data_IF_227077721621
#
_entry.id   IF_227077721621
#
_cell.length_a   1.000
_cell.length_b   1.000
_cell.length_c   1.000
_cell.angle_alpha   90.00
_cell.angle_beta   90.00
_cell.angle_gamma   90.00
#
_symmetry.space_group_name_H-M   'P 1'
#
loop_
_entity.id
_entity.type
_entity.pdbx_description
1 polymer ?
#
# COMPACT_ATOMS: atom_id res chain seq x y z
N UNK A 1 9.26 -0.76 17.24
CA UNK A 1 8.83 -0.14 16.20
C UNK A 1 9.69 1.02 16.47
N UNK A 2 10.59 2.17 15.87
CA UNK A 2 11.04 3.77 16.18
C UNK A 2 9.68 4.03 15.02
N UNK A 3 9.11 5.07 15.93
CA UNK A 3 8.15 5.91 15.73
C UNK A 3 8.04 7.27 15.65
N UNK A 4 8.02 8.12 14.58
CA UNK A 4 7.68 10.13 15.10
C UNK A 4 6.56 10.18 14.98
N UNK A 5 6.09 11.43 15.85
CA UNK A 5 4.98 12.33 15.51
C UNK A 5 5.35 13.67 14.33
N UNK A 6 4.66 13.68 13.80
CA UNK A 6 4.33 14.51 13.06
C UNK A 6 2.69 15.38 13.38
N UNK A 7 3.06 16.57 12.84
CA UNK A 7 1.71 17.73 13.01
C UNK A 7 1.08 17.32 11.68
N UNK A 8 -0.61 17.16 11.79
CA UNK A 8 -1.49 17.09 10.58
C UNK A 8 -0.71 17.70 9.33
N UNK A 9 -0.44 19.48 9.88
CA UNK A 9 -0.18 20.07 9.14
C UNK A 9 1.28 20.14 8.12
N UNK A 10 2.38 19.43 8.81
CA UNK A 10 3.58 18.77 8.40
C UNK A 10 3.42 17.55 7.43
N UNK A 11 2.03 16.94 7.19
CA UNK A 11 1.79 15.93 6.82
C UNK A 11 1.38 16.27 5.38
N UNK A 12 -0.16 17.64 5.51
CA UNK A 12 0.04 18.33 4.46
C UNK A 12 1.17 18.80 3.63
N UNK A 13 1.83 19.42 4.47
CA UNK A 13 2.73 20.28 3.60
C UNK A 13 4.30 19.06 2.75
N UNK A 14 3.68 18.22 3.15
CA UNK A 14 4.61 16.60 2.39
C UNK A 14 3.61 15.98 1.53
N UNK A 15 2.35 16.43 1.18
CA UNK A 15 1.29 15.99 0.65
C UNK A 15 0.54 14.58 1.36
N UNK A 16 0.51 14.36 2.47
CA UNK A 16 0.61 13.33 3.18
C UNK A 16 -0.96 13.34 3.74
N UNK A 17 -1.81 12.34 3.49
CA UNK A 17 -1.84 11.51 1.89
C UNK A 17 -2.32 11.85 1.72
N UNK A 18 -2.53 11.13 -0.54
CA UNK A 18 -2.04 11.90 -1.72
C UNK A 18 -3.93 12.30 -1.76
N UNK A 19 -4.22 13.22 -2.66
CA UNK A 19 -5.81 12.93 -2.70
C UNK A 19 -5.60 11.85 -3.83
N UNK A 20 -5.52 10.92 -4.18
CA UNK A 20 -5.42 10.39 -5.41
C UNK A 20 -4.31 9.31 -5.18
N UNK A 21 -4.31 8.20 -5.00
CA UNK A 21 -3.23 6.52 -5.28
C UNK A 21 -2.24 6.88 -6.44
N UNK A 22 -2.69 7.45 -7.52
CA UNK A 22 -2.11 7.96 -8.81
C UNK A 22 -0.99 8.79 -8.05
N UNK A 23 -1.72 10.01 -7.21
CA UNK A 23 -0.93 11.14 -7.12
C UNK A 23 0.45 11.03 -7.16
N UNK A 24 1.25 9.95 -6.16
CA UNK A 24 2.13 9.98 -5.51
C UNK A 24 3.40 9.73 -6.50
N UNK A 25 3.27 9.33 -7.86
CA UNK A 25 4.04 9.92 -9.16
C UNK A 25 4.27 11.27 -9.36
N UNK A 26 3.79 12.03 -8.96
CA UNK A 26 3.79 13.49 -9.05
C UNK A 26 4.07 14.24 -8.08
N UNK A 27 4.32 13.38 -6.53
CA UNK A 27 5.02 14.37 -5.49
C UNK A 27 6.38 13.83 -4.93
N UNK A 28 7.14 14.70 -5.13
CA UNK A 28 8.68 14.09 -4.91
C UNK A 28 8.96 13.91 -3.77
N UNK A 29 8.08 13.59 -2.10
CA UNK A 29 8.16 13.34 -1.35
C UNK A 29 7.27 11.83 -1.18
N UNK A 30 6.38 11.72 -1.89
CA UNK A 30 6.20 10.34 -1.61
C UNK A 30 6.61 9.55 -2.48
N UNK A 31 6.75 7.99 -1.96
CA UNK A 31 7.43 6.53 -2.14
C UNK A 31 6.44 5.84 -3.09
N UNK A 32 4.96 5.32 -2.01
CA UNK A 32 3.94 4.54 -2.27
C UNK A 32 2.93 4.93 -1.51
N UNK A 33 1.95 4.51 -2.06
CA UNK A 33 0.55 4.66 -1.44
C UNK A 33 0.31 3.01 -1.71
N UNK A 34 -0.05 2.28 -0.25
CA UNK A 34 -0.39 0.83 -0.59
C UNK A 34 -1.34 0.63 0.20
N UNK A 35 -2.69 -0.12 -0.94
CA UNK A 35 -3.60 -0.45 -0.04
C UNK A 35 -3.58 -1.46 1.16
N UNK A 36 -3.80 -1.68 2.23
CA UNK A 36 -4.16 -2.31 3.31
C UNK A 36 -5.13 -3.54 4.13
N UNK A 37 -6.61 -3.01 3.95
CA UNK A 37 -7.62 -3.41 3.96
C UNK A 37 -8.83 -2.84 3.68
N UNK A 38 -10.02 -3.37 3.52
CA UNK A 38 -11.05 -2.80 3.11
C UNK A 38 -11.60 -2.70 4.95
N UNK A 39 -12.31 -1.75 4.77
CA UNK A 39 -13.23 -1.65 6.18
C UNK A 39 -14.83 -1.59 5.57
N UNK A 40 -15.96 -1.28 6.54
CA UNK A 40 -17.15 -1.61 6.44
C UNK A 40 -17.49 -0.57 5.04
N UNK A 41 -17.14 1.08 5.17
CA UNK A 41 -17.57 1.69 4.23
C UNK A 41 -16.38 2.26 3.47
N UNK A 42 -15.11 2.06 3.76
CA UNK A 42 -13.90 3.10 3.27
C UNK A 42 -12.99 2.00 3.26
N UNK A 43 -11.60 2.30 3.26
CA UNK A 43 -10.29 1.21 2.93
C UNK A 43 -9.12 2.01 3.93
N UNK A 44 -8.59 1.49 4.58
CA UNK A 44 -7.74 1.80 4.99
C UNK A 44 -6.03 1.69 4.28
N UNK A 45 -5.56 2.57 4.25
CA UNK A 45 -4.44 2.42 3.42
C UNK A 45 -3.09 2.54 3.94
N UNK A 46 -1.80 2.69 3.54
CA UNK A 46 -0.68 3.14 3.92
C UNK A 46 0.18 3.94 2.69
N UNK A 47 0.88 5.29 3.14
CA UNK A 47 1.36 6.10 2.25
C UNK A 47 2.81 6.10 2.80
N UNK A 48 3.66 5.89 2.09
CA UNK A 48 5.26 6.13 2.49
C UNK A 48 5.78 6.90 1.66
N UNK A 49 6.59 7.90 2.52
CA UNK A 49 7.16 9.42 2.58
C UNK A 49 8.52 9.19 3.12
N UNK A 50 9.25 10.28 2.34
CA UNK A 50 10.68 10.63 2.73
C UNK A 50 10.50 12.31 3.65
N UNK A 51 10.91 12.23 4.52
CA UNK A 51 10.75 13.47 5.71
C UNK A 51 11.85 14.07 5.28
N UNK A 52 11.50 15.69 5.46
CA UNK A 52 12.72 16.28 5.74
C UNK A 52 13.92 16.38 6.36
N UNK A 53 14.03 15.44 7.29
CA UNK A 53 15.13 14.64 7.97
C UNK A 53 15.93 13.65 7.22
N UNK A 54 15.32 13.37 6.11
CA UNK A 54 16.12 12.72 4.74
C UNK A 54 16.08 10.78 5.21
N UNK A 55 14.74 10.61 6.41
CA UNK A 55 14.45 8.95 6.64
C UNK A 55 13.10 9.45 5.97
N UNK A 56 12.73 7.75 5.49
CA UNK A 56 11.73 7.12 5.32
C UNK A 56 10.29 6.93 6.53
N UNK A 57 9.44 7.43 6.34
CA UNK A 57 8.10 6.81 7.00
C UNK A 57 7.07 6.37 6.85
N UNK A 58 6.51 5.91 6.88
CA UNK A 58 5.14 5.45 6.89
C UNK A 58 3.74 5.54 7.66
N UNK A 59 2.90 6.11 7.63
CA UNK A 59 1.36 6.70 8.49
C UNK A 59 0.28 5.56 7.37
N UNK A 60 -0.66 5.54 8.28
CA UNK A 60 -2.32 4.82 7.73
C UNK A 60 -3.12 6.02 8.11
N UNK A 61 -3.80 5.31 6.83
CA UNK A 61 -5.46 6.77 6.53
C UNK A 61 -6.29 5.89 5.93
N UNK A 62 -7.60 6.43 6.41
CA UNK A 62 -8.82 5.92 5.95
C UNK A 62 -8.92 6.86 4.72
N UNK A 63 -9.15 6.13 3.56
CA UNK A 63 -9.91 6.36 2.37
C UNK A 63 -11.23 6.27 1.98
N UNK A 64 -11.66 6.52 0.74
CA UNK A 64 -12.62 6.28 -0.02
C UNK A 64 -12.32 5.00 -0.48
N UNK A 65 -13.26 4.08 -0.29
CA UNK A 65 -13.43 2.94 -1.41
C UNK A 65 -13.33 3.42 -3.17
N UNK A 66 -12.73 3.10 -3.35
CA UNK A 66 -12.06 3.11 -5.39
C UNK A 66 -13.05 2.12 -5.99
N UNK A 67 -14.64 2.33 -5.92
CA UNK A 67 -15.11 1.12 -6.86
C UNK A 67 -15.68 1.95 -8.09
N UNK A 68 -14.45 2.70 -8.58
CA UNK A 68 -15.03 3.27 -9.87
C UNK A 68 -16.27 4.58 -9.77
N UNK A 69 -16.87 3.82 -11.43
CA UNK A 69 -17.93 4.69 -11.09
C UNK A 69 -19.18 5.20 -10.29
N UNK A 70 -18.81 4.14 -9.24
CA UNK A 70 -19.68 4.52 -8.15
C UNK A 70 -19.63 5.28 -7.11
N UNK A 71 -20.15 6.71 -7.35
CA UNK A 71 -19.52 7.91 -5.96
C UNK A 71 -20.31 6.88 -5.06
N UNK A 72 -19.06 6.87 -3.61
CA UNK A 72 -19.94 6.78 -2.39
C UNK A 72 -19.17 7.62 -1.48
N UNK A 73 -20.43 8.38 -0.61
CA UNK A 73 -20.23 8.76 0.66
C UNK A 73 -18.87 10.16 0.54
N UNK A 74 -18.91 10.91 1.50
CA UNK A 74 -18.18 11.90 1.34
C UNK A 74 -16.63 10.89 2.46
N UNK A 75 -15.77 12.12 1.94
CA UNK A 75 -14.59 11.34 2.70
C UNK A 75 -14.57 11.25 4.25
N UNK A 76 -13.64 10.28 4.57
CA UNK A 76 -13.58 9.91 6.20
C UNK A 76 -13.16 11.08 6.82
N UNK A 77 -13.35 11.78 7.97
CA UNK A 77 -13.15 13.28 8.33
C UNK A 77 -11.52 13.28 8.58
N UNK A 78 -10.66 14.18 8.63
CA UNK A 78 -9.11 14.00 8.73
C UNK A 78 -8.51 12.84 8.53
N UNK A 79 -9.07 12.27 6.97
CA UNK A 79 -8.81 10.77 6.94
C UNK A 79 -8.30 9.94 7.94
N UNK A 80 -9.43 9.66 9.24
CA UNK A 80 -9.51 8.51 9.77
C UNK A 80 -8.54 9.14 11.30
N UNK A 81 -7.88 9.89 11.12
CA UNK A 81 -6.51 10.38 12.29
C UNK A 81 -7.28 11.10 13.01
N UNK A 82 -6.78 10.71 14.51
CA UNK A 82 -7.19 11.22 15.70
C UNK A 82 -6.35 12.51 16.49
N UNK A 83 -6.82 13.24 16.48
CA UNK A 83 -6.26 14.86 16.83
C UNK A 83 -5.11 15.76 15.99
N UNK A 84 -4.47 16.30 16.24
CA UNK A 84 -3.80 17.34 15.92
C UNK A 84 -2.44 16.83 15.21
N UNK A 85 -2.16 15.67 15.41
CA UNK A 85 -0.83 14.48 15.68
C UNK A 85 -0.98 13.10 14.94
N UNK A 86 -0.14 12.95 14.39
CA UNK A 86 -0.30 11.61 13.42
C UNK A 86 1.02 10.41 14.01
N UNK A 87 0.99 9.47 14.48
CA UNK A 87 2.40 8.72 14.43
C UNK A 87 2.33 7.92 13.41
N UNK A 88 3.48 8.06 13.13
CA UNK A 88 4.74 7.40 11.80
C UNK A 88 5.69 6.56 11.74
N UNK A 89 5.66 5.83 11.17
CA UNK A 89 6.72 4.58 11.38
C UNK A 89 7.79 4.63 10.87
N UNK A 90 8.81 4.76 11.53
CA UNK A 90 10.21 4.48 10.08
C UNK A 90 10.28 3.03 9.56
N UNK A 91 10.69 3.52 8.30
CA UNK A 91 10.81 2.34 7.59
C UNK A 91 12.01 2.28 6.72
N UNK A 92 11.88 1.00 6.29
CA UNK A 92 13.56 1.35 5.01
C UNK A 92 13.21 0.40 3.75
N UNK A 93 13.42 0.63 2.63
CA UNK A 93 13.33 -0.54 1.66
C UNK A 93 13.98 -1.52 2.08
N UNK A 94 13.30 -2.69 1.56
CA UNK A 94 13.83 -4.41 1.52
C UNK A 94 13.45 -4.98 0.35
N UNK A 95 14.64 -5.74 -0.28
CA UNK A 95 14.40 -6.04 -1.17
C UNK A 95 13.60 -7.60 -1.00
N UNK A 96 12.51 -7.71 -2.03
CA UNK A 96 11.82 -9.00 -1.81
C UNK A 96 11.57 -10.28 -2.66
N UNK A 97 11.71 -11.38 -3.26
CA UNK A 97 11.94 -12.27 -4.10
C UNK A 97 10.23 -12.46 -3.95
N UNK A 98 9.28 -12.39 -5.26
CA UNK A 98 8.44 -12.66 -5.58
C UNK A 98 8.27 -13.76 -6.76
N UNK A 99 7.48 -14.86 -6.05
CA UNK A 99 6.85 -16.06 -7.59
C UNK A 99 5.60 -15.38 -8.00
N UNK A 100 5.79 -15.32 -8.92
CA UNK A 100 4.83 -15.03 -10.17
C UNK A 100 4.27 -16.41 -11.22
N UNK A 101 3.11 -16.77 -11.17
CA UNK A 101 2.55 -17.26 -12.52
C UNK A 101 2.45 -16.46 -13.46
N UNK A 102 2.93 -17.15 -14.45
CA UNK A 102 3.17 -16.91 -15.94
C UNK A 102 2.09 -17.49 -16.96
N UNK A 103 1.48 -16.93 -17.83
CA UNK A 103 0.68 -17.80 -18.65
C UNK A 103 1.42 -19.04 -19.32
N UNK A 104 1.03 -20.45 -19.68
CA UNK A 104 1.79 -21.42 -19.81
C UNK A 104 1.20 -20.81 -21.75
N UNK A 105 2.13 -20.97 -22.40
CA UNK A 105 2.01 -20.68 -23.81
C UNK A 105 1.55 -22.61 -24.34
N UNK A 106 0.86 -22.12 -25.39
CA UNK A 106 0.17 -23.78 -25.99
C UNK A 106 1.04 -24.22 -26.37
N UNK A 107 2.58 -24.59 -26.13
CA UNK A 107 3.70 -25.64 -26.38
C UNK A 107 3.32 -26.59 -25.49
N UNK A 108 2.80 -27.88 -26.82
CA UNK A 108 2.67 -29.15 -25.59
C UNK A 108 3.66 -29.72 -24.66
N UNK A 109 4.06 -29.34 -23.06
CA UNK A 109 4.95 -29.85 -22.35
C UNK A 109 5.77 -31.09 -22.58
N UNK A 110 6.73 -30.88 -22.35
CA UNK A 110 7.49 -32.33 -22.24
C UNK A 110 7.29 -33.48 -21.48
N UNK A 111 6.53 -34.17 -22.44
CA UNK A 111 5.59 -35.49 -21.29
C UNK A 111 6.12 -35.77 -19.86
N UNK A 112 5.98 -35.06 -18.89
CA UNK A 112 6.10 -35.58 -17.75
C UNK A 112 5.68 -37.35 -16.97
N UNK A 113 5.96 -38.06 -16.87
CA UNK A 113 5.59 -39.50 -15.95
C UNK A 113 4.73 -38.83 -15.19
N UNK A 114 3.45 -39.54 -15.28
CA UNK A 114 2.45 -39.53 -14.21
C UNK A 114 2.98 -39.86 -12.99
N UNK A 115 2.87 -39.08 -11.95
CA UNK A 115 2.86 -39.62 -10.63
C UNK A 115 2.45 -40.98 -10.06
N UNK A 116 1.96 -41.39 -10.76
CA UNK A 116 1.35 -43.28 -10.57
C UNK A 116 2.07 -44.38 -10.19
N UNK A 117 2.98 -43.71 -10.83
CA UNK A 117 4.16 -45.30 -10.67
C UNK A 117 5.41 -45.26 -9.34
N UNK A 118 4.88 -44.56 -8.53
CA UNK A 118 5.29 -44.69 -7.01
C UNK A 118 4.63 -45.74 -6.08
N UNK A 119 3.68 -46.20 -5.88
CA UNK A 119 2.77 -46.75 -5.33
C UNK A 119 2.87 -48.27 -5.33
N UNK A 120 3.14 -48.93 -5.89
CA UNK A 120 3.79 -50.13 -5.80
C UNK A 120 5.60 -50.61 -5.41
N UNK A 121 5.42 -50.56 -4.10
CA UNK A 121 6.25 -51.68 -3.22
C UNK A 121 5.47 -52.28 -1.84
#
# INVERSE_FOLDING_TARGET
>A
MTTRQFTVSELDDLGVPPHRPEDVEDIDTLLADEYVTTLKYTQQRRVIFVAPDGRTYAVEYEAQLDLGDFELGDPPPDYGWDGDTVEAVEVKPVPTLAIRWEPVDDEPGPNRPRLDALTSL
#
